data_IF_936884466636
#
_entry.id   IF_936884466636
#
_cell.length_a   1.000
_cell.length_b   1.000
_cell.length_c   1.000
_cell.angle_alpha   90.00
_cell.angle_beta   90.00
_cell.angle_gamma   90.00
#
_symmetry.space_group_name_H-M   'P 1'
#
loop_
_entity.id
_entity.type
_entity.pdbx_description
1 polymer ?
#
# COMPACT_ATOMS: atom_id res chain seq x y z
N UNK A 1 -10.59 8.46 -17.46
CA UNK A 1 -10.39 7.84 -16.66
C UNK A 1 -8.94 6.89 -16.67
N UNK A 2 -8.16 7.61 -16.03
CA UNK A 2 -6.70 7.06 -15.98
C UNK A 2 -6.53 5.75 -14.79
N UNK A 3 -6.23 4.40 -15.48
CA UNK A 3 -5.71 3.57 -14.40
C UNK A 3 -4.88 3.49 -14.12
N UNK A 4 -4.52 4.10 -12.64
CA UNK A 4 -3.12 3.42 -12.20
C UNK A 4 -2.72 1.96 -12.23
N UNK A 5 -1.91 1.30 -12.82
CA UNK A 5 -1.80 -0.18 -13.08
C UNK A 5 -0.67 -0.24 -11.85
N UNK A 6 -1.06 -1.30 -10.87
CA UNK A 6 -0.04 -1.37 -10.11
C UNK A 6 1.24 -1.72 -11.05
N UNK A 7 2.38 -1.83 -10.44
CA UNK A 7 3.98 -2.22 -10.67
C UNK A 7 4.62 -1.85 -9.31
N UNK A 8 5.58 -3.13 -9.98
CA UNK A 8 6.58 -3.12 -8.78
C UNK A 8 7.68 -2.15 -8.52
N UNK A 9 7.37 -0.95 -7.42
CA UNK A 9 8.76 0.00 -7.47
C UNK A 9 8.25 0.41 -5.85
N UNK A 10 9.47 1.65 -5.70
CA UNK A 10 9.31 2.20 -4.30
C UNK A 10 7.48 2.95 -4.30
N UNK A 11 7.23 2.77 -3.02
CA UNK A 11 6.32 3.52 -2.78
C UNK A 11 5.96 4.33 -1.60
N UNK A 12 5.19 5.67 -1.51
CA UNK A 12 5.26 6.01 -0.31
C UNK A 12 3.99 4.79 0.37
N UNK A 13 4.10 4.77 1.94
CA UNK A 13 3.21 4.23 2.74
C UNK A 13 1.64 4.53 2.22
N UNK A 14 1.23 5.67 2.49
CA UNK A 14 0.24 6.08 1.96
C UNK A 14 -0.13 5.90 0.01
N UNK A 15 0.81 6.18 -0.70
CA UNK A 15 0.27 5.49 -2.16
C UNK A 15 0.24 4.20 -1.67
N UNK A 16 0.95 3.14 -1.07
CA UNK A 16 0.69 1.86 -1.55
C UNK A 16 -0.66 1.65 -0.50
N UNK A 17 -0.84 2.05 0.59
CA UNK A 17 -2.37 2.16 1.48
C UNK A 17 -3.66 2.20 0.71
N UNK A 18 -3.14 3.53 -0.21
CA UNK A 18 -4.26 4.29 -1.13
C UNK A 18 -4.45 3.22 -2.10
N UNK A 19 -3.75 2.20 -2.71
CA UNK A 19 -3.79 1.61 -3.52
C UNK A 19 -4.83 0.28 -3.23
N UNK A 20 -4.41 -0.42 -1.87
CA UNK A 20 -5.11 -1.54 -1.03
C UNK A 20 -6.42 -0.98 -0.57
N UNK A 21 -6.66 0.36 -0.31
CA UNK A 21 -7.91 0.78 0.09
C UNK A 21 -7.87 2.28 -0.36
N UNK A 22 -9.05 2.26 -1.86
CA UNK A 22 -9.20 3.65 -1.81
C UNK A 22 -10.14 4.58 -1.61
N UNK A 23 -11.05 3.73 -0.88
CA UNK A 23 -12.12 4.11 -0.08
C UNK A 23 -11.83 4.68 0.92
N UNK A 24 -10.52 4.35 2.07
CA UNK A 24 -10.17 4.74 2.98
C UNK A 24 -9.38 5.99 2.91
N UNK A 25 -9.70 6.88 4.09
CA UNK A 25 -8.77 8.02 4.35
C UNK A 25 -7.10 7.95 4.35
N UNK A 26 -5.96 8.48 4.10
CA UNK A 26 -4.85 8.42 4.19
C UNK A 26 -4.42 7.74 5.55
N UNK A 27 -5.03 8.40 7.05
CA UNK A 27 -4.21 7.39 8.04
C UNK A 27 -5.03 6.46 8.20
N UNK A 28 -6.10 6.36 8.22
CA UNK A 28 -6.96 5.13 8.12
C UNK A 28 -6.98 3.75 7.12
N UNK A 29 -6.23 4.17 5.84
CA UNK A 29 -5.71 3.46 4.82
C UNK A 29 -4.30 2.66 5.43
N UNK A 30 -3.17 3.75 5.67
CA UNK A 30 -2.12 3.11 6.59
C UNK A 30 -2.05 2.67 7.59
N UNK A 31 -2.97 2.71 8.35
CA UNK A 31 -3.48 1.72 9.66
C UNK A 31 -3.69 0.31 9.50
N UNK A 32 -4.67 0.26 8.32
CA UNK A 32 -5.37 -1.32 7.90
C UNK A 32 -4.19 -2.04 7.43
N UNK A 33 -3.42 -0.94 6.42
CA UNK A 33 -2.18 -2.19 5.87
C UNK A 33 -1.26 -2.60 6.61
N UNK A 34 -1.51 -1.76 7.63
CA UNK A 34 0.30 -2.06 8.89
C UNK A 34 -0.89 -3.12 9.78
N UNK A 35 -1.63 -3.58 10.34
CA UNK A 35 -2.58 -4.09 10.13
C UNK A 35 -2.41 -5.69 10.20
N UNK A 36 -3.03 -5.55 8.81
CA UNK A 36 -2.32 -6.50 7.29
C UNK A 36 -1.55 -7.62 7.31
N UNK A 37 -0.25 -6.55 7.68
CA UNK A 37 1.25 -6.79 7.12
C UNK A 37 1.34 -7.74 8.62
N UNK A 38 1.29 -6.98 9.96
CA UNK A 38 0.86 -7.83 11.42
C UNK A 38 0.45 -8.90 11.19
N UNK A 39 -0.79 -9.12 11.21
CA UNK A 39 -1.30 -10.24 10.96
C UNK A 39 -0.82 -11.62 10.33
N UNK A 40 0.17 -11.13 8.99
CA UNK A 40 0.72 -12.02 8.47
C UNK A 40 2.17 -12.50 9.17
N UNK A 41 2.37 -13.05 9.65
CA UNK A 41 3.72 -13.20 10.31
C UNK A 41 4.64 -13.97 9.52
N UNK A 42 4.65 -14.57 8.00
CA UNK A 42 5.57 -14.73 7.52
C UNK A 42 6.34 -13.65 6.33
N UNK A 43 5.15 -12.50 6.00
CA UNK A 43 5.35 -11.32 5.61
C UNK A 43 6.66 -10.52 6.79
N UNK A 44 6.36 -10.49 7.54
CA UNK A 44 6.41 -9.79 8.92
C UNK A 44 7.90 -10.27 8.99
N UNK A 45 8.18 -11.72 9.22
CA UNK A 45 9.71 -12.12 9.06
C UNK A 45 10.87 -12.10 7.59
N UNK A 46 10.15 -12.11 6.52
CA UNK A 46 10.73 -11.64 5.57
C UNK A 46 10.64 -10.21 5.81
N UNK A 47 10.92 -9.35 5.69
CA UNK A 47 10.46 -7.94 6.18
C UNK A 47 12.17 -8.13 7.06
N UNK A 48 11.71 -8.52 8.27
CA UNK A 48 12.82 -8.09 9.45
C UNK A 48 13.92 -9.26 9.17
N UNK A 49 13.91 -9.99 8.17
CA UNK A 49 14.98 -10.59 7.47
C UNK A 49 15.91 -9.23 6.55
N UNK A 50 15.40 -8.75 6.24
CA UNK A 50 16.16 -7.26 5.39
C UNK A 50 16.52 -6.70 6.26
N UNK A 51 16.62 -5.37 5.82
CA UNK A 51 16.74 -3.90 6.46
C UNK A 51 15.51 -3.12 6.55
N UNK A 52 14.47 -3.80 6.81
CA UNK A 52 12.90 -3.13 6.71
C UNK A 52 13.11 -2.19 8.01
N UNK A 53 12.73 -0.89 7.47
CA UNK A 53 12.71 0.08 8.84
C UNK A 53 11.48 0.91 9.01
N UNK A 54 10.85 0.28 9.92
CA UNK A 54 9.29 0.76 9.86
C UNK A 54 9.12 2.09 10.29
N UNK A 55 10.11 2.98 10.45
CA UNK A 55 10.15 4.51 10.42
C UNK A 55 10.01 5.26 9.28
N UNK A 56 11.15 4.83 8.41
CA UNK A 56 10.82 5.18 6.47
C UNK A 56 9.40 5.40 5.97
N UNK A 57 9.63 6.60 5.14
CA UNK A 57 8.27 6.77 4.89
C UNK A 57 7.54 5.99 3.96
N UNK A 58 8.80 5.32 3.16
CA UNK A 58 8.76 4.67 1.58
C UNK A 58 8.86 3.25 2.33
N UNK A 59 8.32 2.48 1.33
CA UNK A 59 8.58 1.08 1.27
C UNK A 59 9.58 1.14 -0.54
N UNK A 60 10.72 0.10 0.32
CA UNK A 60 11.27 -0.11 -1.15
C UNK A 60 10.78 -0.95 -1.99
N UNK A 61 11.34 -1.08 -3.54
CA UNK A 61 10.69 -2.39 -4.24
C UNK A 61 10.57 -3.75 -3.89
N UNK A 62 12.23 -4.32 -2.78
CA UNK A 62 11.91 -5.32 -2.58
C UNK A 62 10.82 -5.69 -1.10
N UNK A 63 10.66 -4.99 -0.20
CA UNK A 63 9.72 -4.54 0.35
C UNK A 63 8.10 -4.66 -0.03
N UNK A 64 7.87 -4.20 -1.17
CA UNK A 64 6.72 -4.04 -2.04
C UNK A 64 6.11 -5.15 -2.73
N UNK A 65 7.33 -6.13 -2.96
CA UNK A 65 6.98 -7.38 -3.36
C UNK A 65 7.00 -8.69 -2.89
N UNK A 66 7.47 -8.53 -1.29
CA UNK A 66 6.70 -8.86 -0.25
C UNK A 66 5.83 -9.21 0.32
N UNK A 67 5.19 -7.65 0.31
CA UNK A 67 3.84 -6.97 0.52
C UNK A 67 2.62 -7.77 -0.52
N UNK A 68 3.13 -7.49 -1.21
CA UNK A 68 2.25 -8.24 -2.98
C UNK A 68 2.15 -9.59 -2.54
N UNK A 69 3.06 -10.33 -2.49
CA UNK A 69 3.43 -11.81 -2.77
C UNK A 69 2.43 -12.35 -1.25
N UNK A 70 2.60 -11.78 -0.37
CA UNK A 70 1.96 -12.10 0.83
C UNK A 70 0.05 -11.69 0.78
N UNK A 71 -0.01 -10.33 0.82
CA UNK A 71 -1.20 -9.57 0.90
C UNK A 71 -1.92 -9.91 -0.42
N UNK A 72 -1.34 -10.07 -1.78
CA UNK A 72 -2.04 -9.76 -2.94
C UNK A 72 -1.26 -8.59 -3.89
N UNK A 73 -1.74 -8.66 -4.70
CA UNK A 73 -1.83 -7.28 -6.20
C UNK A 73 -2.68 -6.74 -5.33
N UNK A 74 -2.46 -5.35 -5.20
CA UNK A 74 -4.00 -3.90 -5.00
C UNK A 74 -5.05 -4.11 -6.47
N UNK A 75 -5.70 -3.89 -6.68
CA UNK A 75 -6.72 -3.83 -7.69
C UNK A 75 -6.84 -2.93 -8.68
N UNK A 76 -5.87 -1.90 -8.58
CA UNK A 76 -5.09 -0.41 -9.35
C UNK A 76 -6.23 0.47 -8.46
N UNK A 77 -4.90 1.75 -8.44
CA UNK A 77 -6.24 3.04 -7.46
C UNK A 77 -6.88 3.91 -8.79
N UNK A 78 -7.80 3.88 -8.73
CA UNK A 78 -8.66 4.85 -9.45
C UNK A 78 -9.25 5.95 -8.91
N UNK A 79 -8.23 7.05 -9.60
CA UNK A 79 -8.18 8.29 -9.26
C UNK A 79 -9.64 8.75 -9.57
N UNK A 80 -10.44 8.78 -8.34
CA UNK A 80 -11.94 9.23 -8.37
C UNK A 80 -11.53 11.17 -8.17
N UNK A 81 -11.82 11.12 -9.25
CA UNK A 81 -11.54 12.65 -9.36
C UNK A 81 -12.93 13.34 -8.82
N UNK A 82 -12.92 13.90 -7.54
CA UNK A 82 -14.08 14.78 -6.65
C UNK A 82 -15.03 14.92 -7.40
N UNK A 83 -16.20 14.48 -7.79
CA UNK A 83 -17.61 14.82 -8.09
C UNK A 83 -17.28 16.63 -8.09
N UNK A 84 -17.18 17.14 -9.72
CA UNK A 84 -17.61 18.71 -9.19
C UNK A 84 -18.97 18.67 -9.26
N UNK A 85 -19.67 18.31 -8.10
CA UNK A 85 -21.62 18.88 -8.59
C UNK A 85 -21.44 19.45 -6.93
N UNK A 86 -21.81 20.59 -6.61
CA UNK A 86 -22.24 21.00 -5.83
C UNK A 86 -22.41 22.50 -6.17
N UNK A 87 -23.96 22.49 -7.18
CA UNK A 87 -24.83 23.51 -7.75
C UNK A 87 -24.41 24.59 -7.26
#
# INVERSE_FOLDING_TARGET
MEEVKFYVRCYDKIELARMYFPNLSNPVSVAKLRRWMRNCMPLMEELMAGDFHPKMKMFSAREVRLIVRYLGEPDGYVFMHEHADVK
#
